data_IF_097664035750
#
_entry.id   IF_097664035750
#
_cell.length_a   1.000
_cell.length_b   1.000
_cell.length_c   1.000
_cell.angle_alpha   90.00
_cell.angle_beta   90.00
_cell.angle_gamma   90.00
#
_symmetry.space_group_name_H-M   'P 1'
#
loop_
_entity.id
_entity.type
_entity.pdbx_description
1 polymer ?
#
# COMPACT_ATOMS: atom_id res chain seq x y z
N UNK A 1 47.15 22.04 -57.86
CA UNK A 1 47.31 21.65 -56.03
C UNK A 1 46.62 22.46 -55.44
N UNK A 2 46.11 21.47 -53.81
CA UNK A 2 45.74 22.08 -52.65
C UNK A 2 44.00 21.12 -52.94
N UNK A 3 43.44 20.13 -51.98
CA UNK A 3 44.05 19.41 -51.06
C UNK A 3 42.46 19.90 -50.43
N UNK A 4 41.62 18.68 -50.41
CA UNK A 4 40.94 18.72 -48.51
C UNK A 4 39.52 18.48 -48.59
N UNK A 5 38.79 17.75 -48.13
CA UNK A 5 37.75 17.17 -47.33
C UNK A 5 36.38 17.83 -47.42
N UNK A 6 35.16 16.82 -47.05
CA UNK A 6 34.88 16.10 -46.33
C UNK A 6 33.70 16.24 -45.69
N UNK A 7 32.83 14.96 -46.73
CA UNK A 7 31.35 14.69 -45.67
C UNK A 7 31.05 14.86 -44.03
N UNK A 8 29.94 15.83 -44.00
CA UNK A 8 28.72 15.13 -43.20
C UNK A 8 27.82 16.28 -43.06
N UNK A 9 26.41 15.96 -43.67
CA UNK A 9 25.67 15.93 -43.20
C UNK A 9 25.15 15.43 -41.86
N UNK A 10 24.98 16.05 -41.06
CA UNK A 10 24.72 15.58 -39.90
C UNK A 10 22.84 16.20 -39.42
N UNK A 11 22.26 15.89 -39.38
CA UNK A 11 20.41 15.46 -39.38
C UNK A 11 21.05 15.51 -37.79
N UNK A 12 21.10 16.44 -37.27
CA UNK A 12 20.51 16.73 -35.49
C UNK A 12 19.33 15.96 -35.37
N UNK A 13 19.52 14.70 -34.53
CA UNK A 13 18.99 14.24 -33.77
C UNK A 13 17.53 14.84 -32.27
N UNK A 14 16.90 14.48 -33.34
CA UNK A 14 15.41 15.10 -32.14
C UNK A 14 15.16 13.36 -31.81
N UNK A 15 15.71 13.11 -31.01
CA UNK A 15 14.88 11.83 -30.45
C UNK A 15 16.21 11.10 -29.51
N UNK A 16 16.28 11.79 -27.85
CA UNK A 16 16.01 10.68 -26.85
C UNK A 16 16.53 11.32 -25.81
N UNK A 17 15.88 12.13 -25.42
CA UNK A 17 15.63 12.86 -23.89
C UNK A 17 14.42 12.55 -23.28
N UNK A 18 13.20 11.85 -23.48
CA UNK A 18 12.35 10.93 -23.00
C UNK A 18 12.45 9.35 -22.09
N UNK A 19 13.59 8.96 -22.30
CA UNK A 19 13.74 7.88 -21.68
C UNK A 19 14.48 7.65 -20.61
N UNK A 20 15.17 8.70 -20.13
CA UNK A 20 16.39 9.06 -18.96
C UNK A 20 15.42 10.05 -17.98
N UNK A 21 13.64 9.97 -17.60
CA UNK A 21 12.98 10.57 -16.67
C UNK A 21 12.58 9.30 -15.95
N UNK A 22 13.35 9.02 -14.37
CA UNK A 22 14.12 9.77 -13.81
C UNK A 22 14.47 8.62 -12.86
N UNK A 23 15.57 7.91 -12.83
CA UNK A 23 16.11 6.70 -12.30
C UNK A 23 16.59 7.09 -10.78
N UNK A 24 15.96 7.18 -10.35
CA UNK A 24 15.81 7.97 -8.63
C UNK A 24 16.24 6.89 -7.62
N UNK A 25 18.20 6.79 -7.21
CA UNK A 25 18.10 6.31 -6.10
C UNK A 25 18.35 6.98 -5.04
N UNK A 26 17.78 5.90 -4.01
CA UNK A 26 17.08 6.53 -3.06
C UNK A 26 17.40 5.25 -1.85
N UNK A 27 18.06 5.88 -0.53
CA UNK A 27 18.07 4.34 0.49
C UNK A 27 16.32 4.20 0.67
N UNK A 28 16.19 2.54 1.43
CA UNK A 28 15.49 2.40 1.91
C UNK A 28 14.30 3.35 2.65
N UNK A 29 15.28 4.20 3.68
CA UNK A 29 14.72 4.74 4.95
C UNK A 29 14.04 6.17 4.01
N UNK A 30 14.78 6.88 3.21
CA UNK A 30 14.04 7.83 2.14
C UNK A 30 12.89 7.18 1.17
N UNK A 31 13.35 6.64 1.27
CA UNK A 31 11.74 5.56 0.27
C UNK A 31 10.34 5.39 0.88
N UNK A 32 10.94 4.73 1.98
CA UNK A 32 9.81 4.56 3.38
C UNK A 32 9.18 5.54 3.66
N UNK A 33 9.88 6.81 4.31
CA UNK A 33 9.69 7.98 4.55
C UNK A 33 8.57 8.71 3.54
N UNK A 34 8.83 9.00 2.07
CA UNK A 34 8.20 9.28 1.14
C UNK A 34 6.77 8.81 1.35
N UNK A 35 6.54 7.61 1.49
CA UNK A 35 5.51 6.84 1.35
C UNK A 35 4.53 6.66 2.96
N UNK A 36 5.19 7.35 3.69
CA UNK A 36 4.45 7.30 5.07
C UNK A 36 4.99 5.64 5.89
N UNK A 37 5.75 5.05 5.17
CA UNK A 37 6.03 3.76 5.77
C UNK A 37 7.18 3.80 7.02
N UNK A 38 6.97 2.84 8.24
CA UNK A 38 8.03 2.77 8.21
C UNK A 38 9.74 2.02 7.92
N UNK A 39 11.03 1.97 8.10
CA UNK A 39 11.81 1.20 7.45
C UNK A 39 11.74 0.11 8.71
N UNK A 40 11.48 -0.11 9.40
CA UNK A 40 11.41 -1.06 9.86
C UNK A 40 10.30 -2.40 9.62
N UNK A 41 9.16 -1.85 8.77
CA UNK A 41 8.12 -2.57 8.01
C UNK A 41 8.97 -2.91 6.74
N UNK A 42 9.40 -2.32 6.20
CA UNK A 42 10.37 -2.52 4.78
C UNK A 42 11.19 -3.78 4.97
N UNK A 43 11.78 -3.62 5.47
CA UNK A 43 12.91 -4.33 6.27
C UNK A 43 12.50 -5.78 6.64
N UNK A 44 11.72 -5.75 7.84
CA UNK A 44 10.84 -7.16 8.03
C UNK A 44 9.95 -8.01 7.28
N UNK A 45 8.93 -6.91 6.35
CA UNK A 45 8.63 -7.79 5.50
C UNK A 45 8.37 -8.05 4.07
N UNK A 46 9.43 -7.21 3.54
CA UNK A 46 9.85 -7.11 2.15
C UNK A 46 11.24 -7.32 1.49
N UNK A 47 12.06 -6.69 2.50
CA UNK A 47 13.50 -6.75 2.47
C UNK A 47 14.13 -8.15 2.86
N UNK A 48 13.34 -9.05 3.49
CA UNK A 48 13.89 -10.44 3.31
C UNK A 48 13.20 -11.36 2.17
N UNK A 49 12.28 -10.59 1.46
CA UNK A 49 11.84 -11.55 0.19
C UNK A 49 12.99 -11.80 -0.68
N UNK A 50 13.24 -12.95 -1.04
CA UNK A 50 14.09 -13.12 -2.17
C UNK A 50 13.87 -12.75 -3.79
N UNK A 51 12.71 -12.14 -3.86
CA UNK A 51 12.27 -11.54 -5.13
C UNK A 51 12.55 -9.77 -4.90
N UNK A 52 12.61 -9.87 -4.16
CA UNK A 52 12.87 -7.89 -3.43
C UNK A 52 14.11 -7.35 -4.46
N UNK A 53 13.87 -6.46 -4.65
CA UNK A 53 14.64 -5.44 -5.50
C UNK A 53 16.16 -5.10 -5.21
N UNK A 54 17.10 -5.96 -5.48
CA UNK A 54 18.77 -5.90 -5.56
C UNK A 54 18.80 -4.17 -5.21
N UNK A 55 19.87 -3.96 -3.95
CA UNK A 55 20.59 -2.53 -4.10
C UNK A 55 21.33 -2.53 -5.36
N UNK A 56 20.93 -1.51 -6.77
CA UNK A 56 21.81 -1.30 -7.37
C UNK A 56 23.23 -0.55 -7.19
N UNK A 57 23.58 0.23 -5.95
CA UNK A 57 24.43 0.58 -5.19
C UNK A 57 25.11 0.65 -3.79
N UNK A 58 26.32 0.61 -3.71
CA UNK A 58 26.42 1.22 -2.31
C UNK A 58 27.04 2.88 -1.41
N UNK A 59 26.18 3.81 -1.42
CA UNK A 59 26.72 4.85 -0.82
C UNK A 59 27.72 5.23 -0.65
N UNK A 60 28.63 6.04 -1.11
CA UNK A 60 29.95 6.61 -0.48
C UNK A 60 29.61 6.76 0.62
N UNK A 61 30.72 6.49 1.33
CA UNK A 61 30.79 6.50 2.86
C UNK A 61 31.01 7.90 3.44
N UNK A 62 29.91 8.36 4.01
CA UNK A 62 30.58 9.47 4.92
C UNK A 62 30.62 9.79 6.36
N UNK A 63 30.76 8.21 6.56
CA UNK A 63 31.07 8.27 7.99
C UNK A 63 31.95 6.90 8.63
N UNK A 64 31.51 6.75 10.10
CA UNK A 64 32.23 5.35 10.69
C UNK A 64 30.91 4.43 10.96
N UNK A 65 30.31 3.93 9.81
CA UNK A 65 29.18 2.95 9.41
C UNK A 65 29.17 2.22 8.18
N UNK A 66 28.19 1.35 8.64
CA UNK A 66 27.97 0.21 7.38
C UNK A 66 27.52 1.28 6.26
N UNK A 67 27.91 0.72 4.99
CA UNK A 67 27.51 2.08 3.46
C UNK A 67 25.80 1.21 3.50
N UNK A 68 25.54 2.50 3.56
CA UNK A 68 24.26 2.75 3.03
C UNK A 68 23.85 2.27 1.75
N UNK A 69 22.98 0.88 1.62
CA UNK A 69 22.68 0.42 -0.09
C UNK A 69 21.45 1.43 -0.58
N UNK A 70 21.42 1.77 -2.17
CA UNK A 70 20.76 2.89 -2.63
C UNK A 70 20.35 2.11 -3.46
N UNK A 71 18.73 2.45 -3.77
CA UNK A 71 18.00 1.42 -4.29
C UNK A 71 17.26 2.41 -5.59
N UNK A 72 16.93 1.84 -6.96
CA UNK A 72 15.93 2.30 -7.86
C UNK A 72 14.64 2.49 -7.21
N UNK A 73 14.14 3.45 -6.85
CA UNK A 73 13.24 4.09 -6.02
C UNK A 73 11.75 3.34 -7.02
N UNK A 74 12.17 3.54 -8.51
CA UNK A 74 11.11 2.88 -9.42
C UNK A 74 11.05 0.99 -9.54
N UNK A 75 11.63 0.78 -9.68
CA UNK A 75 12.10 -0.93 -9.26
C UNK A 75 11.60 -1.43 -8.12
N UNK A 76 11.74 -0.41 -6.85
CA UNK A 76 11.06 -0.48 -5.80
C UNK A 76 9.79 -0.59 -5.43
N UNK A 77 9.32 0.37 -6.17
CA UNK A 77 7.50 0.79 -6.66
C UNK A 77 6.75 -0.22 -7.51
N UNK A 78 7.16 -0.55 -8.12
CA UNK A 78 7.03 -1.88 -9.03
C UNK A 78 7.24 -2.53 -8.71
N UNK A 79 8.18 -3.50 -7.67
CA UNK A 79 7.96 -4.27 -7.07
C UNK A 79 6.83 -4.12 -6.43
N UNK A 80 6.78 -3.48 -5.35
CA UNK A 80 5.48 -3.32 -4.59
C UNK A 80 4.18 -3.33 -5.24
N UNK A 81 4.04 -2.97 -6.34
CA UNK A 81 2.84 -2.89 -7.30
C UNK A 81 2.46 -4.45 -7.33
N UNK A 82 3.49 -4.79 -8.06
CA UNK A 82 3.34 -6.67 -7.63
C UNK A 82 2.76 -7.25 -6.71
N UNK A 83 3.35 -7.26 -5.65
CA UNK A 83 3.26 -7.86 -4.57
C UNK A 83 1.83 -7.45 -4.12
N UNK A 84 1.53 -6.09 -4.24
CA UNK A 84 0.25 -5.69 -3.98
C UNK A 84 -0.88 -6.43 -4.37
N UNK A 85 -0.59 -6.68 -5.95
CA UNK A 85 -1.81 -7.15 -7.37
C UNK A 85 -2.34 -8.21 -6.72
N UNK A 86 -0.81 -9.53 -6.96
CA UNK A 86 -0.94 -10.24 -6.59
C UNK A 86 -1.61 -10.78 -5.37
N UNK A 87 -1.86 -10.05 -4.20
CA UNK A 87 -1.84 -10.41 -2.46
C UNK A 87 -3.28 -9.38 -2.15
N UNK A 88 -3.84 -9.29 -3.25
CA UNK A 88 -5.00 -8.22 -3.34
C UNK A 88 -6.54 -9.07 -3.26
N UNK A 89 -6.79 -8.94 -2.19
CA UNK A 89 -7.78 -10.04 -1.80
C UNK A 89 -8.83 -9.96 -2.73
N UNK A 90 -9.51 -11.45 -2.89
CA UNK A 90 -10.57 -11.36 -3.80
C UNK A 90 -11.48 -10.70 -4.07
N UNK A 91 -11.74 -9.75 -5.04
CA UNK A 91 -13.40 -9.03 -4.41
C UNK A 91 -14.14 -9.61 -4.44
N UNK A 92 -15.12 -9.70 -3.96
CA UNK A 92 -16.18 -9.69 -3.22
C UNK A 92 -17.42 -9.44 -4.85
N UNK A 93 -17.99 -10.36 -5.04
CA UNK A 93 -19.25 -10.45 -5.99
C UNK A 93 -20.39 -9.32 -5.25
N UNK A 94 -20.75 -8.48 -6.66
CA UNK A 94 -22.07 -7.66 -6.15
C UNK A 94 -23.04 -8.52 -5.47
N UNK A 95 -23.84 -8.05 -4.70
CA UNK A 95 -25.45 -9.39 -4.58
C UNK A 95 -26.48 -8.87 -5.44
N UNK A 96 -27.48 -9.48 -5.59
CA UNK A 96 -28.40 -9.41 -6.11
C UNK A 96 -29.12 -7.84 -5.88
N UNK A 97 -29.30 -7.72 -4.60
CA UNK A 97 -29.94 -6.66 -4.12
C UNK A 97 -28.90 -5.78 -3.51
N UNK A 98 -28.42 -4.90 -4.52
CA UNK A 98 -26.65 -3.88 -3.83
C UNK A 98 -27.59 -2.71 -3.14
N UNK A 99 -28.87 -2.58 -3.21
CA UNK A 99 -29.39 -1.45 -3.05
C UNK A 99 -30.32 -1.63 -1.17
N UNK A 100 -30.35 -2.67 -1.35
CA UNK A 100 -31.08 -2.96 0.28
C UNK A 100 -29.80 -2.86 1.49
N UNK A 101 -31.04 -2.17 2.54
CA UNK A 101 -30.05 -1.69 3.80
C UNK A 101 -30.17 -3.31 4.41
N UNK A 102 -28.73 -3.87 4.73
CA UNK A 102 -29.02 -4.97 5.72
C UNK A 102 -27.81 -4.51 7.18
N UNK A 103 -27.85 -5.30 7.63
CA UNK A 103 -26.90 -5.33 9.08
C UNK A 103 -25.62 -5.77 8.31
N UNK A 104 -24.64 -5.16 9.73
CA UNK A 104 -23.16 -5.89 8.88
C UNK A 104 -23.38 -7.48 8.95
N UNK A 105 -23.78 -8.07 9.94
CA UNK A 105 -23.65 -9.64 10.25
C UNK A 105 -24.46 -10.38 8.72
N UNK A 106 -25.58 -9.77 8.32
CA UNK A 106 -26.05 -10.23 7.27
C UNK A 106 -25.34 -9.93 5.87
N UNK A 107 -25.12 -8.83 5.22
CA UNK A 107 -24.29 -9.09 4.36
C UNK A 107 -23.04 -9.94 4.79
N UNK A 108 -22.21 -9.82 5.55
CA UNK A 108 -20.97 -11.00 6.25
C UNK A 108 -21.63 -12.19 5.53
N UNK A 109 -22.78 -12.84 6.14
CA UNK A 109 -23.13 -14.30 5.54
C UNK A 109 -23.70 -14.18 4.16
N UNK A 110 -24.04 -13.12 3.75
CA UNK A 110 -24.46 -13.01 2.17
C UNK A 110 -23.19 -13.10 1.15
N UNK A 111 -22.24 -12.46 1.81
CA UNK A 111 -20.92 -12.29 1.19
C UNK A 111 -20.17 -13.36 1.55
N UNK A 112 -20.41 -14.67 2.68
CA UNK A 112 -19.58 -15.98 2.80
C UNK A 112 -18.46 -15.46 3.76
N UNK A 113 -18.36 -14.33 4.37
CA UNK A 113 -17.48 -14.20 5.20
C UNK A 113 -17.24 -13.94 6.55
N UNK A 114 -16.43 -14.30 7.70
CA UNK A 114 -16.95 -13.65 9.08
C UNK A 114 -17.02 -12.13 9.42
N UNK A 115 -18.31 -12.47 10.30
CA UNK A 115 -18.43 -10.87 11.04
C UNK A 115 -18.17 -10.06 11.59
N UNK A 116 -16.75 -11.01 11.58
CA UNK A 116 -15.62 -9.62 12.42
C UNK A 116 -14.52 -8.91 10.96
N UNK A 117 -14.62 -9.91 10.02
CA UNK A 117 -13.97 -9.16 9.20
C UNK A 117 -14.80 -8.17 8.34
N UNK A 118 -16.35 -7.85 8.72
CA UNK A 118 -16.68 -6.42 8.21
C UNK A 118 -16.42 -5.70 9.64
N UNK A 119 -16.64 -6.11 10.40
CA UNK A 119 -16.67 -5.59 11.95
C UNK A 119 -15.77 -4.68 12.50
N UNK A 120 -14.57 -5.06 12.20
CA UNK A 120 -13.45 -4.21 11.69
C UNK A 120 -13.16 -3.09 11.17
N UNK A 121 -13.88 -2.91 10.06
CA UNK A 121 -14.18 -2.10 8.95
C UNK A 121 -15.15 -0.91 9.81
N UNK A 122 -15.79 -1.34 10.03
CA UNK A 122 -17.13 -0.48 11.34
C UNK A 122 -16.92 0.90 11.08
N UNK A 123 -16.02 1.86 11.63
CA UNK A 123 -15.65 3.21 11.78
C UNK A 123 -15.40 3.87 10.26
N UNK A 124 -14.69 2.97 9.40
CA UNK A 124 -14.81 3.44 8.18
C UNK A 124 -16.08 3.40 7.28
N UNK A 125 -16.88 2.35 7.51
CA UNK A 125 -18.27 2.10 6.89
C UNK A 125 -18.90 3.26 7.44
N UNK A 126 -19.37 4.09 8.63
CA UNK A 126 -19.90 4.68 9.23
C UNK A 126 -19.38 5.91 8.43
N UNK A 127 -18.53 6.10 7.91
CA UNK A 127 -17.87 7.38 7.23
C UNK A 127 -18.37 7.47 5.51
N UNK A 128 -18.31 5.88 5.32
CA UNK A 128 -18.00 5.67 3.88
C UNK A 128 -19.28 5.45 3.01
N UNK A 129 -20.45 4.21 4.09
CA UNK A 129 -21.65 3.79 3.35
C UNK A 129 -22.66 4.63 3.85
N UNK A 130 -23.70 4.59 3.36
CA UNK A 130 -25.12 4.88 3.88
C UNK A 130 -25.64 3.86 4.38
N UNK A 131 -26.07 4.87 5.75
CA UNK A 131 -26.68 3.75 6.88
C UNK A 131 -28.31 4.39 6.82
N UNK A 132 -29.24 3.37 8.18
CA UNK A 132 -30.17 3.86 8.18
C UNK A 132 -30.05 3.39 9.84
N UNK A 133 -30.21 3.98 10.81
CA UNK A 133 -30.69 3.44 11.85
C UNK A 133 -31.93 1.99 11.97
N UNK A 134 -32.18 1.51 12.43
CA UNK A 134 -33.08 0.44 12.34
C UNK A 134 -33.91 0.96 13.06
N UNK A 135 -35.50 0.78 12.89
CA UNK A 135 -36.78 1.27 13.84
C UNK A 135 -36.91 0.61 15.09
N UNK A 136 -35.96 -0.19 15.42
CA UNK A 136 -35.64 -0.29 17.00
C UNK A 136 -34.67 0.57 17.83
N UNK A 137 -34.02 0.84 16.76
CA UNK A 137 -33.07 2.17 17.65
C UNK A 137 -30.91 1.45 18.10
N UNK A 138 -31.28 -0.14 18.16
CA UNK A 138 -30.05 -0.58 18.61
C UNK A 138 -29.41 -1.15 17.48
N UNK A 139 -29.67 -1.12 15.75
CA UNK A 139 -28.77 -1.70 15.02
C UNK A 139 -28.36 -0.70 14.08
N UNK A 140 -27.99 -0.34 13.18
CA UNK A 140 -27.59 0.45 11.89
C UNK A 140 -27.86 -1.12 11.04
N UNK A 141 -28.65 -0.46 9.91
CA UNK A 141 -28.37 -0.90 8.70
C UNK A 141 -27.69 -0.05 7.51
N UNK A 142 -27.03 -0.78 6.55
CA UNK A 142 -25.88 -0.27 5.31
C UNK A 142 -26.56 -0.83 5.01
N UNK A 143 -26.48 0.06 3.53
CA UNK A 143 -26.33 -0.43 1.90
C UNK A 143 -25.60 -1.56 1.95
N UNK A 144 -26.09 -3.01 1.20
CA UNK A 144 -25.86 -3.62 0.51
C UNK A 144 -24.16 -3.09 -0.12
N UNK A 145 -24.31 -2.49 -1.34
CA UNK A 145 -23.63 -1.93 -2.09
C UNK A 145 -22.36 -1.29 -1.68
N UNK A 146 -22.34 0.07 -0.78
CA UNK A 146 -21.87 0.76 -0.03
C UNK A 146 -20.75 -0.34 0.58
N UNK A 147 -21.30 -1.04 1.29
CA UNK A 147 -20.13 -1.80 2.03
C UNK A 147 -19.40 -2.83 1.15
N UNK A 148 -19.98 -3.26 0.18
CA UNK A 148 -19.38 -4.31 -1.04
C UNK A 148 -18.18 -3.64 -1.40
N UNK A 149 -18.57 -1.97 -1.65
CA UNK A 149 -17.38 -1.28 -2.26
C UNK A 149 -16.43 -1.17 -1.44
N UNK A 150 -16.70 -0.50 -0.61
CA UNK A 150 -15.82 -0.68 0.60
C UNK A 150 -14.88 -1.12 0.89
N UNK A 151 -15.18 -2.53 0.83
CA UNK A 151 -14.56 -4.16 1.31
C UNK A 151 -13.68 -4.40 -0.02
N UNK A 152 -14.14 -4.45 -1.41
CA UNK A 152 -13.66 -4.48 -2.91
C UNK A 152 -12.17 -3.17 -3.08
N UNK A 153 -12.18 -2.53 -2.39
CA UNK A 153 -11.52 -1.18 -2.44
C UNK A 153 -10.26 -1.20 -0.82
N UNK A 154 -10.61 -2.37 -0.12
CA UNK A 154 -9.61 -2.33 0.72
C UNK A 154 -7.86 -2.32 0.15
N UNK A 155 -6.98 -1.68 0.99
CA UNK A 155 -5.99 -1.77 0.91
C UNK A 155 -5.32 -3.10 1.16
N UNK A 156 -4.69 -4.24 0.60
CA UNK A 156 -4.38 -5.24 1.00
C UNK A 156 -3.53 -5.03 1.92
N UNK A 157 -2.92 -6.49 3.14
CA UNK A 157 -2.25 -6.15 4.60
C UNK A 157 -0.97 -5.77 4.46
N UNK A 158 -0.64 -4.71 5.26
CA UNK A 158 0.48 -4.20 5.39
C UNK A 158 0.38 -2.45 5.99
N UNK A 159 -0.88 -1.70 5.57
CA UNK A 159 -0.65 -0.54 6.20
C UNK A 159 -1.71 -0.44 7.47
N UNK A 160 -0.77 -0.41 8.40
CA UNK A 160 -1.38 0.25 9.88
C UNK A 160 -2.28 1.45 9.12
N UNK A 161 -3.61 1.51 9.24
CA UNK A 161 -4.74 2.43 8.76
C UNK A 161 -4.74 3.74 10.07
N UNK A 162 -4.48 2.89 11.07
CA UNK A 162 -4.15 3.87 12.26
C UNK A 162 -2.97 3.74 13.33
N UNK A 163 -2.03 4.59 12.83
CA UNK A 163 -0.52 4.29 13.96
C UNK A 163 -1.08 4.59 15.28
N UNK A 164 -1.59 5.64 15.38
CA UNK A 164 -2.31 5.91 16.94
C UNK A 164 -2.64 4.47 17.86
N UNK A 165 -3.66 4.17 16.56
CA UNK A 165 -4.79 2.97 17.07
C UNK A 165 -3.72 2.00 17.77
N UNK A 166 -2.86 1.55 16.50
CA UNK A 166 -1.68 0.06 16.83
C UNK A 166 -0.54 0.92 17.68
N UNK A 167 -0.40 2.40 18.38
CA UNK A 167 -0.02 2.61 19.25
C UNK A 167 -0.64 2.31 20.71
N UNK A 168 -1.64 2.71 20.89
CA UNK A 168 -2.87 2.59 22.12
C UNK A 168 -2.72 0.99 22.02
N UNK A 169 -2.24 -0.30 21.18
CA UNK A 169 -2.56 -1.95 21.41
C UNK A 169 -0.84 -1.86 22.06
N UNK A 170 -0.23 -1.36 21.51
CA UNK A 170 1.00 -1.62 22.66
C UNK A 170 1.91 -1.57 23.97
N UNK A 171 1.32 -0.25 24.57
CA UNK A 171 1.14 0.62 25.57
C UNK A 171 -0.05 -0.14 27.03
N UNK A 172 -0.48 -1.23 26.49
CA UNK A 172 -1.35 -1.91 27.12
C UNK A 172 -0.84 -3.14 28.02
N UNK A 173 0.12 -3.30 28.12
CA UNK A 173 0.36 -4.22 29.29
C UNK A 173 0.37 -3.34 30.57
N UNK A 174 -0.43 -3.69 31.32
CA UNK A 174 -0.32 -3.67 32.59
C UNK A 174 0.20 -4.07 33.17
N UNK A 175 1.31 -4.10 34.01
CA UNK A 175 2.43 -4.66 35.03
C UNK A 175 1.01 -5.56 36.08
N UNK A 176 1.35 -7.20 36.48
CA UNK A 176 0.82 -7.09 37.41
C UNK A 176 1.52 -8.02 37.70
N UNK A 177 2.21 -6.89 38.85
CA UNK A 177 2.93 -6.94 40.23
C UNK A 177 2.19 -8.06 40.90
N UNK A 178 3.33 -9.65 41.48
CA UNK A 178 3.16 -10.47 41.92
C UNK A 178 2.84 -10.24 43.80
N UNK A 179 1.84 -10.40 44.75
CA UNK A 179 1.91 -10.73 45.69
C UNK A 179 2.76 -11.15 46.65
#
# INVERSE_FOLDING_TARGET
>A
MIETAGSRHRIGYAGNHNRRMSRRLVTLAEWAAERNLSLQTVQNHWATRPDFPAAEQERARTGSGPRAREYDSAAVDAWLARWQDERRPAAYEMPIDPDEYRTLGAIARLLGVDGKTVTQYRAFLDEHASYQDSSTGKRRAYRTRDVVDVLNNRQGHGRARDRDADRRRRCGTPDQSPR
#
